data_IF_363445304788
#
_entry.id   IF_363445304788
#
_cell.length_a   1.000
_cell.length_b   1.000
_cell.length_c   1.000
_cell.angle_alpha   90.00
_cell.angle_beta   90.00
_cell.angle_gamma   90.00
#
_symmetry.space_group_name_H-M   'P 1'
#
loop_
_entity.id
_entity.type
_entity.pdbx_description
1 polymer ?
#
# COMPACT_ATOMS: atom_id res chain seq x y z
N UNK A 1 8.31 7.46 -13.96
CA UNK A 1 7.63 9.33 -13.17
C UNK A 1 7.54 7.98 -11.89
N UNK A 2 6.70 6.80 -11.97
CA UNK A 2 5.91 6.11 -10.59
C UNK A 2 6.90 5.47 -9.86
N UNK A 3 8.18 5.56 -10.56
CA UNK A 3 8.78 4.61 -9.33
C UNK A 3 9.20 6.06 -8.39
N UNK A 4 9.75 6.68 -8.98
CA UNK A 4 9.79 7.98 -7.89
C UNK A 4 9.18 8.29 -7.05
N UNK A 5 7.87 8.89 -7.64
CA UNK A 5 6.29 8.60 -6.59
C UNK A 5 6.06 7.50 -5.47
N UNK A 6 6.62 6.39 -5.41
CA UNK A 6 6.69 5.53 -4.80
C UNK A 6 7.32 5.71 -3.51
N UNK A 7 8.99 6.08 -4.11
CA UNK A 7 10.14 6.25 -3.44
C UNK A 7 9.54 7.40 -2.39
N UNK A 8 9.18 8.35 -2.78
CA UNK A 8 8.91 9.72 -2.06
C UNK A 8 7.42 9.45 -0.80
N UNK A 9 6.18 8.42 -1.58
CA UNK A 9 5.58 8.01 -0.83
C UNK A 9 5.80 7.35 0.62
N UNK A 10 7.06 6.31 -0.25
CA UNK A 10 7.30 5.01 0.67
C UNK A 10 7.84 6.11 1.91
N UNK A 11 8.89 6.65 1.35
CA UNK A 11 9.94 7.19 2.43
C UNK A 11 9.01 8.23 3.61
N UNK A 12 8.07 8.76 2.70
CA UNK A 12 7.47 9.99 3.75
C UNK A 12 6.74 9.12 5.40
N UNK A 13 5.56 8.08 4.34
CA UNK A 13 5.15 7.23 5.21
C UNK A 13 5.88 6.37 6.24
N UNK A 14 7.12 6.06 5.75
CA UNK A 14 8.14 5.47 6.85
C UNK A 14 8.46 6.52 7.68
N UNK A 15 8.83 7.71 7.44
CA UNK A 15 9.13 8.68 8.72
C UNK A 15 8.33 8.99 9.16
N UNK A 16 6.76 9.17 8.59
CA UNK A 16 5.80 9.03 9.71
C UNK A 16 5.65 7.61 10.85
N UNK A 17 5.58 7.15 10.65
CA UNK A 17 5.71 5.37 10.67
C UNK A 17 6.96 5.57 12.28
N UNK A 18 7.92 6.45 12.08
CA UNK A 18 8.93 6.31 13.13
C UNK A 18 9.03 7.32 14.32
N UNK A 19 8.04 8.56 13.54
CA UNK A 19 7.85 9.20 14.18
C UNK A 19 6.25 9.20 14.89
N UNK A 20 5.44 8.60 14.60
CA UNK A 20 4.05 9.06 15.49
C UNK A 20 4.05 8.21 16.64
N UNK A 21 3.17 8.73 17.40
CA UNK A 21 3.39 8.46 18.88
C UNK A 21 2.27 7.50 19.27
N UNK A 22 0.99 7.61 18.10
CA UNK A 22 -0.14 6.89 17.92
C UNK A 22 0.15 5.45 18.40
N UNK A 23 -0.64 4.59 18.78
CA UNK A 23 -0.36 2.99 18.31
C UNK A 23 -1.27 2.58 16.95
N UNK A 24 -0.21 2.48 16.06
CA UNK A 24 -0.50 1.90 14.65
C UNK A 24 -0.91 -0.08 14.70
N UNK A 25 -0.38 -0.33 15.44
CA UNK A 25 -0.68 -2.05 16.00
C UNK A 25 -2.23 -1.76 16.22
N UNK A 26 -3.07 -1.22 16.53
CA UNK A 26 -4.90 -1.55 16.49
C UNK A 26 -4.95 -1.02 15.24
N UNK A 27 -4.65 -0.61 14.40
CA UNK A 27 -4.93 -0.27 13.17
C UNK A 27 -4.95 -2.01 12.65
N UNK A 28 -4.53 -2.58 12.89
CA UNK A 28 -4.36 -3.92 11.90
C UNK A 28 -5.61 -5.12 11.64
N UNK A 29 -6.12 -4.79 12.36
CA UNK A 29 -7.68 -5.31 11.78
C UNK A 29 -8.43 -4.55 10.75
N UNK A 30 -8.40 -3.62 10.79
CA UNK A 30 -8.91 -2.40 9.75
C UNK A 30 -8.40 -2.58 8.59
N UNK A 31 -7.42 -2.45 8.41
CA UNK A 31 -5.99 -2.51 7.15
C UNK A 31 -6.17 -3.86 6.80
N UNK A 32 -6.26 -4.82 7.03
CA UNK A 32 -6.54 -6.26 6.97
C UNK A 32 -7.87 -6.13 6.09
N UNK A 33 -8.81 -5.81 6.60
CA UNK A 33 -10.43 -5.52 6.16
C UNK A 33 -9.95 -4.98 4.74
N UNK A 34 -9.51 -3.96 4.81
CA UNK A 34 -9.24 -2.89 3.69
C UNK A 34 -8.59 -3.47 2.76
N UNK A 35 -7.77 -4.28 2.78
CA UNK A 35 -7.31 -5.31 2.31
C UNK A 35 -7.83 -5.89 1.33
N UNK A 36 -8.85 -6.82 1.97
CA UNK A 36 -10.00 -7.75 1.57
C UNK A 36 -10.41 -7.30 0.66
N UNK A 37 -11.57 -6.05 0.63
CA UNK A 37 -12.13 -5.46 0.05
C UNK A 37 -11.32 -4.99 -1.55
N UNK A 38 -10.18 -4.18 -1.36
CA UNK A 38 -9.77 -4.04 -2.59
C UNK A 38 -9.16 -5.05 -3.24
N UNK A 39 -8.65 -6.80 -2.48
CA UNK A 39 -8.39 -7.56 -3.25
C UNK A 39 -9.49 -8.00 -3.80
N UNK A 40 -11.19 -8.23 -3.33
CA UNK A 40 -12.35 -8.62 -3.89
C UNK A 40 -12.62 -7.78 -5.47
N UNK A 41 -12.61 -6.08 -4.79
CA UNK A 41 -12.40 -5.27 -5.69
C UNK A 41 -11.87 -5.84 -7.36
N UNK A 42 -10.69 -5.85 -7.27
CA UNK A 42 -9.66 -5.82 -7.79
C UNK A 42 -10.06 -7.36 -8.73
N UNK A 43 -10.28 -8.66 -8.37
CA UNK A 43 -10.79 -9.69 -8.82
C UNK A 43 -12.02 -9.57 -9.73
N UNK A 44 -13.02 -8.52 -9.22
CA UNK A 44 -14.43 -8.17 -9.78
C UNK A 44 -13.94 -7.14 -10.89
N UNK A 45 -12.87 -6.25 -11.02
CA UNK A 45 -12.40 -5.64 -12.32
C UNK A 45 -11.89 -6.56 -12.91
N UNK A 46 -11.45 -7.69 -12.77
CA UNK A 46 -10.83 -8.68 -13.88
C UNK A 46 -11.92 -8.99 -14.98
N UNK A 47 -13.14 -9.47 -14.58
CA UNK A 47 -14.57 -9.48 -14.93
C UNK A 47 -15.06 -8.34 -16.07
N UNK A 48 -15.04 -7.50 -15.16
CA UNK A 48 -15.65 -5.95 -15.76
C UNK A 48 -15.05 -5.33 -17.00
N UNK A 49 -13.32 -5.45 -16.95
CA UNK A 49 -12.26 -4.72 -17.65
C UNK A 49 -12.77 -3.26 -17.78
N UNK A 50 -13.44 -2.45 -16.14
CA UNK A 50 -13.70 -1.29 -16.79
C UNK A 50 -11.95 -0.12 -16.43
N UNK A 51 -12.10 0.62 -17.30
CA UNK A 51 -10.80 1.36 -16.84
C UNK A 51 -11.34 2.58 -15.87
N UNK A 52 -12.36 3.31 -15.81
CA UNK A 52 -12.62 3.76 -14.33
C UNK A 52 -12.94 3.06 -12.93
N UNK A 53 -12.89 1.56 -13.20
CA UNK A 53 -13.08 1.25 -12.16
C UNK A 53 -11.56 0.68 -11.65
N UNK A 54 -10.91 0.61 -12.49
CA UNK A 54 -9.49 0.30 -12.25
C UNK A 54 -8.54 1.53 -11.73
N UNK A 55 -9.16 2.96 -12.13
CA UNK A 55 -8.31 3.83 -11.59
C UNK A 55 -8.53 3.98 -10.08
N UNK A 56 -10.22 3.93 -9.78
CA UNK A 56 -10.74 3.45 -8.16
C UNK A 56 -9.71 2.71 -7.11
N UNK A 57 -9.92 1.09 -8.39
CA UNK A 57 -9.09 0.42 -7.21
C UNK A 57 -7.62 0.65 -7.04
N UNK A 58 -6.90 0.98 -8.06
CA UNK A 58 -5.33 1.48 -8.45
C UNK A 58 -5.11 2.47 -7.06
N UNK A 59 -5.93 3.67 -6.92
CA UNK A 59 -5.99 4.65 -5.98
C UNK A 59 -6.31 3.80 -4.86
N UNK A 60 -7.33 3.42 -4.65
CA UNK A 60 -7.32 2.60 -2.75
C UNK A 60 -6.26 2.01 -2.80
N UNK A 61 -5.67 1.10 -3.53
CA UNK A 61 -4.00 0.52 -3.51
C UNK A 61 -3.65 1.48 -3.23
N UNK A 62 -3.05 2.44 -3.43
CA UNK A 62 -2.13 3.40 -3.15
C UNK A 62 -2.20 3.82 -2.06
N UNK A 63 -3.41 4.59 -1.63
CA UNK A 63 -3.88 4.88 0.00
C UNK A 63 -3.42 3.87 1.22
N UNK A 64 -4.09 2.24 0.84
CA UNK A 64 -3.80 1.59 1.82
C UNK A 64 -2.69 0.98 2.04
N UNK A 65 -1.84 0.68 0.97
CA UNK A 65 -0.68 0.51 0.85
C UNK A 65 0.27 1.68 1.97
N UNK A 66 0.09 2.72 1.35
CA UNK A 66 0.42 3.95 2.04
C UNK A 66 1.01 3.71 4.11
N UNK A 67 -0.74 4.00 4.08
CA UNK A 67 -0.68 3.22 5.91
C UNK A 67 -0.03 2.27 6.02
N UNK A 68 -0.23 1.45 4.76
CA UNK A 68 0.69 -0.25 5.96
C UNK A 68 1.83 -0.01 6.14
N UNK A 69 2.84 1.08 5.04
CA UNK A 69 4.09 1.20 5.11
C UNK A 69 4.42 1.79 6.60
N UNK A 70 3.14 3.03 6.77
CA UNK A 70 3.70 3.39 8.61
C UNK A 70 3.28 2.02 9.43
N UNK A 71 2.31 1.55 9.10
CA UNK A 71 1.69 0.63 10.40
C UNK A 71 2.98 -0.27 10.22
N UNK A 72 3.99 -1.25 9.71
CA UNK A 72 4.94 -1.89 9.37
C UNK A 72 6.14 -1.15 9.87
N UNK A 73 6.62 -0.14 9.31
CA UNK A 73 7.51 0.71 9.43
C UNK A 73 7.64 0.68 11.63
N UNK A 74 6.40 1.37 11.68
CA UNK A 74 6.00 1.36 13.14
C UNK A 74 6.40 -0.10 13.86
N UNK A 75 5.90 -1.08 13.57
CA UNK A 75 5.76 -2.38 13.95
C UNK A 75 7.34 -2.97 13.77
N UNK A 76 7.79 -3.03 13.11
CA UNK A 76 9.30 -2.96 12.76
C UNK A 76 10.22 -2.45 13.83
N UNK A 77 10.39 -0.71 14.16
CA UNK A 77 10.83 -0.13 15.28
C UNK A 77 10.05 -0.75 16.78
N UNK A 78 9.17 -1.02 16.78
CA UNK A 78 8.81 -1.81 17.97
C UNK A 78 8.99 -2.86 18.65
N UNK A 79 9.28 -3.89 17.61
CA UNK A 79 10.15 -5.00 17.40
C UNK A 79 8.68 -5.78 17.51
N UNK A 80 7.57 -5.89 17.04
CA UNK A 80 6.55 -6.54 16.86
C UNK A 80 6.50 -7.38 15.89
N UNK A 81 7.91 -8.05 14.97
CA UNK A 81 8.27 -8.51 14.29
C UNK A 81 8.51 -9.91 14.88
N UNK A 82 8.04 -11.33 14.29
CA UNK A 82 9.21 -12.49 14.92
C UNK A 82 10.58 -12.62 14.13
N UNK A 83 9.98 -12.10 12.94
CA UNK A 83 11.69 -12.85 12.06
C UNK A 83 11.52 -11.14 11.51
N UNK A 84 13.17 -11.08 11.03
CA UNK A 84 13.54 -9.40 10.10
C UNK A 84 12.96 -10.34 8.68
N UNK A 85 13.04 -11.47 8.19
CA UNK A 85 12.75 -11.81 6.98
C UNK A 85 11.37 -11.16 6.76
N UNK A 86 10.43 -11.47 7.61
CA UNK A 86 8.87 -11.28 7.85
C UNK A 86 8.62 -9.64 7.31
N UNK A 87 9.35 -9.17 8.28
CA UNK A 87 9.86 -7.27 8.73
C UNK A 87 9.88 -6.94 6.89
N UNK A 88 10.90 -7.54 6.61
CA UNK A 88 11.33 -7.22 4.80
C UNK A 88 10.45 -7.26 3.78
N UNK A 89 10.05 -8.55 3.78
CA UNK A 89 9.02 -9.26 3.19
C UNK A 89 7.88 -8.13 2.93
N UNK A 90 6.97 -7.34 4.06
CA UNK A 90 5.84 -6.66 4.50
C UNK A 90 6.36 -5.64 3.64
N UNK A 91 7.73 -4.55 4.05
CA UNK A 91 8.16 -3.34 3.34
C UNK A 91 8.17 -3.69 2.25
N UNK A 92 8.33 -4.71 1.54
CA UNK A 92 8.67 -5.04 0.23
C UNK A 92 7.42 -5.00 -0.96
N UNK A 93 6.43 -5.64 0.08
CA UNK A 93 4.80 -6.01 -0.50
C UNK A 93 4.26 -4.53 -0.50
N UNK A 94 4.72 -3.60 0.68
CA UNK A 94 3.69 -2.35 0.60
C UNK A 94 4.30 -1.63 -0.31
N UNK A 95 5.78 -1.41 -1.03
CA UNK A 95 6.72 -0.78 -1.82
C UNK A 95 5.86 -0.88 -3.01
N UNK A 96 5.96 -2.52 -3.51
CA UNK A 96 5.22 -2.89 -4.72
C UNK A 96 4.12 -2.87 -4.94
N UNK A 97 3.37 -3.03 -3.78
CA UNK A 97 1.55 -2.66 -4.11
C UNK A 97 1.66 -1.00 -4.59
N UNK A 98 2.14 0.32 -4.12
CA UNK A 98 2.03 1.13 -4.35
C UNK A 98 2.64 1.33 -5.99
N UNK A 99 3.65 0.79 -5.91
CA UNK A 99 4.27 0.77 -7.17
C UNK A 99 3.46 0.30 -8.46
N UNK A 100 2.71 -0.86 -8.58
CA UNK A 100 2.30 -1.18 -8.93
C UNK A 100 0.72 -0.86 -9.13
N UNK A 101 0.38 -0.09 -8.54
CA UNK A 101 -0.91 0.75 -8.91
C UNK A 101 -0.76 1.96 -9.39
N UNK A 102 0.64 2.41 -8.97
CA UNK A 102 0.72 4.04 -9.45
C UNK A 102 1.18 4.01 -11.23
N UNK A 103 1.91 2.91 -11.32
CA UNK A 103 2.28 2.49 -12.74
C UNK A 103 1.11 2.30 -13.79
N UNK A 104 -0.27 1.52 -12.88
CA UNK A 104 -1.61 1.71 -13.83
C UNK A 104 -2.19 2.45 -13.93
N UNK A 105 -2.27 3.57 -12.94
CA UNK A 105 -2.48 5.12 -13.10
C UNK A 105 -2.65 5.87 -13.90
N UNK A 106 -0.69 5.47 -13.87
CA UNK A 106 0.10 6.67 -14.74
C UNK A 106 -0.29 6.21 -16.18
N UNK A 107 -0.13 4.90 -16.82
CA UNK A 107 -0.41 4.24 -17.62
C UNK A 107 -1.48 4.45 -18.02
N UNK A 108 -2.86 3.98 -17.52
CA UNK A 108 -3.90 4.21 -17.60
C UNK A 108 -4.33 6.04 -18.12
N UNK A 109 -3.79 6.97 -17.57
CA UNK A 109 -3.64 8.45 -17.86
C UNK A 109 -2.78 9.30 -18.90
N UNK A 110 -2.21 7.80 -19.75
CA UNK A 110 -1.28 8.92 -20.73
C UNK A 110 -1.99 7.59 -21.87
N UNK A 111 -3.02 6.84 -21.89
CA UNK A 111 -3.56 6.28 -22.85
C UNK A 111 -4.97 7.17 -23.55
N UNK A 112 -5.32 8.19 -22.48
CA UNK A 112 -6.17 8.99 -22.65
C UNK A 112 -5.79 9.92 -23.37
#
# INVERSE_FOLDING_TARGET
MAFAMTTIVFGAMSIFGIRTRKDLASMGTMLFVALIVVFIGSLVNLFLGSSMFQVIISSAVVILFSVYVAYDTQNIIRGLYSSPVDAAISLYLDFYNIFMSLLSLIGLSNRD
#
